data_IF_543076905692
#
_entry.id   IF_543076905692
#
_cell.length_a   1.000
_cell.length_b   1.000
_cell.length_c   1.000
_cell.angle_alpha   90.00
_cell.angle_beta   90.00
_cell.angle_gamma   90.00
#
_symmetry.space_group_name_H-M   'P 1'
#
loop_
_entity.id
_entity.type
_entity.pdbx_description
1 polymer ?
#
# COMPACT_ATOMS: atom_id res chain seq x y z
N UNK A 1 9.26 -6.73 -2.10
CA UNK A 1 8.99 -6.83 -1.30
C UNK A 1 9.35 -7.78 -0.02
N UNK A 2 9.31 -9.05 -0.72
CA UNK A 2 9.45 -10.26 -0.12
C UNK A 2 11.09 -10.51 -0.33
N UNK A 3 11.50 -10.06 -1.53
CA UNK A 3 12.92 -9.81 -1.59
C UNK A 3 13.61 -8.92 -0.59
N UNK A 4 13.37 -7.99 -0.89
CA UNK A 4 14.03 -7.15 0.17
C UNK A 4 13.92 -6.61 1.54
N UNK A 5 12.71 -7.70 2.02
CA UNK A 5 13.16 -7.94 3.51
C UNK A 5 13.64 -9.29 3.82
N UNK A 6 14.22 -10.64 2.49
CA UNK A 6 14.73 -11.63 3.07
C UNK A 6 13.83 -12.21 3.69
N UNK A 7 12.45 -12.33 4.12
CA UNK A 7 11.30 -13.20 4.62
C UNK A 7 10.37 -12.71 3.56
N UNK A 8 9.08 -14.28 3.38
CA UNK A 8 7.98 -14.04 2.79
C UNK A 8 7.03 -12.76 2.89
N UNK A 9 6.47 -12.33 2.32
CA UNK A 9 5.48 -11.88 2.31
C UNK A 9 4.28 -12.26 1.10
N UNK A 10 3.42 -12.05 1.45
CA UNK A 10 2.18 -12.48 0.76
C UNK A 10 1.18 -11.69 0.37
N UNK A 11 0.55 -11.00 -0.74
CA UNK A 11 -0.93 -10.46 -1.20
C UNK A 11 -1.91 -11.74 -0.65
N UNK A 12 -3.15 -10.82 0.00
CA UNK A 12 -4.54 -11.82 -0.24
C UNK A 12 -4.88 -10.79 -0.25
N UNK A 13 -5.69 -10.76 -1.47
CA UNK A 13 -7.46 -10.54 -1.02
C UNK A 13 -8.15 -10.33 -0.40
N UNK A 14 -8.63 -9.32 -0.03
CA UNK A 14 -10.39 -9.88 0.75
C UNK A 14 -11.44 -8.93 0.02
N UNK A 15 -12.52 -9.14 0.97
CA UNK A 15 -13.97 -8.35 1.01
C UNK A 15 -13.48 -6.83 1.28
N UNK A 16 -14.14 -5.78 0.95
CA UNK A 16 -14.22 -4.18 1.34
C UNK A 16 -14.33 -3.72 2.59
N UNK A 17 -15.53 -5.07 3.10
CA UNK A 17 -16.10 -5.33 4.09
C UNK A 17 -14.89 -5.53 5.18
N UNK A 18 -14.23 -7.05 5.24
CA UNK A 18 -12.89 -6.63 5.50
C UNK A 18 -11.81 -6.23 5.83
N UNK A 19 -11.51 -5.50 4.66
CA UNK A 19 -10.47 -4.53 4.84
C UNK A 19 -11.25 -3.30 5.31
N UNK A 20 -12.56 -2.74 5.40
CA UNK A 20 -13.03 -1.59 6.76
C UNK A 20 -12.65 -1.78 8.17
N UNK A 21 -13.17 -3.05 8.28
CA UNK A 21 -13.01 -3.98 9.72
C UNK A 21 -12.14 -3.74 10.26
N UNK A 22 -10.55 -4.35 9.35
CA UNK A 22 -9.50 -4.15 10.07
C UNK A 22 -8.40 -3.25 10.28
N UNK A 23 -8.74 -1.84 9.52
CA UNK A 23 -8.59 -0.65 10.04
C UNK A 23 -9.02 -0.08 10.93
N UNK A 24 -10.44 -0.07 11.56
CA UNK A 24 -10.92 -0.44 12.95
C UNK A 24 -10.68 -0.99 13.79
N UNK A 25 -9.98 -2.18 13.54
CA UNK A 25 -9.31 -2.96 14.60
C UNK A 25 -7.60 -2.28 14.82
N UNK A 26 -7.59 -1.42 13.83
CA UNK A 26 -5.87 -0.66 13.60
C UNK A 26 -6.29 0.94 14.75
N UNK A 27 -7.39 0.96 15.27
CA UNK A 27 -8.24 1.93 15.99
C UNK A 27 -8.75 3.45 14.98
N UNK A 28 -8.89 2.91 13.86
CA UNK A 28 -9.20 4.43 12.79
C UNK A 28 -10.87 4.48 13.05
N UNK A 29 -11.16 5.59 13.30
CA UNK A 29 -12.65 6.07 13.37
C UNK A 29 -13.06 5.48 11.89
N UNK A 30 -15.05 5.00 12.09
CA UNK A 30 -15.49 5.02 11.22
C UNK A 30 -15.17 5.56 9.80
N UNK A 31 -15.56 7.06 9.48
CA UNK A 31 -15.12 7.66 8.62
C UNK A 31 -14.16 7.76 7.92
N UNK A 32 -13.39 7.90 8.80
CA UNK A 32 -12.03 6.96 7.91
C UNK A 32 -11.50 5.81 7.45
N UNK A 33 -11.76 4.48 8.08
CA UNK A 33 -11.91 3.67 7.27
C UNK A 33 -12.57 3.33 6.39
N UNK A 34 -13.88 3.98 6.54
CA UNK A 34 -14.56 4.02 4.97
C UNK A 34 -14.22 5.03 4.20
N UNK A 35 -13.45 5.87 3.85
CA UNK A 35 -12.50 6.83 3.50
C UNK A 35 -11.38 5.77 2.39
N UNK A 36 -10.47 4.99 3.48
CA UNK A 36 -9.82 4.66 2.91
C UNK A 36 -10.15 3.27 2.15
N UNK A 37 -11.61 2.81 2.25
CA UNK A 37 -12.37 1.19 2.06
C UNK A 37 -13.05 2.14 0.20
N UNK A 38 -13.12 3.47 0.44
CA UNK A 38 -13.60 3.68 -0.98
C UNK A 38 -12.41 3.76 -1.72
N UNK A 39 -11.48 4.54 -1.40
CA UNK A 39 -9.96 4.34 -2.02
C UNK A 39 -9.68 3.50 -2.75
N UNK A 40 -9.59 2.50 -1.95
CA UNK A 40 -9.16 1.31 -2.56
C UNK A 40 -10.01 0.61 -3.35
N UNK A 41 -11.72 0.69 -3.13
CA UNK A 41 -12.40 0.36 -4.31
C UNK A 41 -12.07 0.74 -5.40
N UNK A 42 -12.01 2.46 -5.65
CA UNK A 42 -11.56 2.73 -6.65
C UNK A 42 -10.59 2.67 -7.11
N UNK A 43 -9.40 2.33 -6.60
CA UNK A 43 -7.49 1.72 -7.43
C UNK A 43 -8.26 0.61 -7.83
N UNK A 44 -8.49 -0.30 -7.55
CA UNK A 44 -9.09 -1.50 -7.76
C UNK A 44 -10.17 -1.36 -9.28
N UNK A 45 -10.51 -0.55 -9.37
CA UNK A 45 -11.31 -0.32 -10.76
C UNK A 45 -10.76 0.48 -11.58
N UNK A 46 -9.21 0.78 -11.21
CA UNK A 46 -8.53 1.72 -12.53
C UNK A 46 -8.25 3.21 -12.18
N UNK A 47 -8.75 3.73 -11.12
CA UNK A 47 -8.52 5.17 -10.76
C UNK A 47 -7.19 5.61 -10.62
N UNK A 48 -6.23 4.59 -10.46
CA UNK A 48 -4.25 5.30 -10.32
C UNK A 48 -3.72 4.95 -11.93
N UNK A 49 -4.89 4.24 -13.01
CA UNK A 49 -4.53 4.13 -14.40
C UNK A 49 -4.73 4.18 -15.46
N UNK A 50 -5.53 6.03 -15.31
CA UNK A 50 -5.89 6.52 -16.14
C UNK A 50 -4.41 7.63 -16.96
N UNK A 51 -3.68 7.47 -16.87
CA UNK A 51 -2.01 8.75 -17.23
C UNK A 51 -1.38 7.73 -17.43
N UNK A 52 -1.05 7.20 -18.75
CA UNK A 52 0.19 6.40 -18.37
C UNK A 52 1.61 6.95 -17.83
N UNK A 53 2.75 6.55 -17.38
CA UNK A 53 3.67 6.77 -16.72
C UNK A 53 4.61 7.11 -18.23
N UNK A 54 5.55 7.87 -18.34
CA UNK A 54 6.37 8.40 -19.29
C UNK A 54 8.12 8.65 -18.41
N UNK A 55 8.89 8.43 -19.43
CA UNK A 55 10.34 9.47 -18.55
C UNK A 55 9.85 10.59 -18.21
N UNK A 56 8.38 11.74 -18.68
CA UNK A 56 8.73 13.05 -18.32
C UNK A 56 7.69 13.09 -17.65
N UNK A 57 6.76 12.32 -16.67
CA UNK A 57 6.10 12.94 -15.59
C UNK A 57 6.15 11.32 -14.48
N UNK A 58 6.99 10.66 -14.90
CA UNK A 58 7.53 9.45 -13.47
C UNK A 58 8.60 10.24 -12.68
N UNK A 59 8.85 9.69 -11.46
CA UNK A 59 9.81 10.00 -10.59
C UNK A 59 11.20 8.77 -10.90
N UNK A 60 12.48 8.95 -10.12
CA UNK A 60 13.03 7.66 -10.66
C UNK A 60 13.05 6.72 -8.92
N UNK A 61 12.20 7.37 -8.64
CA UNK A 61 11.68 6.55 -7.27
C UNK A 61 10.53 5.39 -7.86
N UNK A 62 11.54 3.98 -7.68
CA UNK A 62 10.69 2.56 -8.41
C UNK A 62 10.15 2.03 -6.69
N UNK A 63 9.25 0.97 -6.86
CA UNK A 63 8.65 0.50 -5.49
C UNK A 63 10.23 -0.25 -4.82
N UNK A 64 11.09 -0.71 -5.96
CA UNK A 64 12.16 -1.80 -5.27
C UNK A 64 12.70 -0.60 -4.44
N UNK A 65 13.58 0.55 -4.76
CA UNK A 65 14.31 1.42 -4.49
C UNK A 65 13.37 1.96 -3.23
N UNK A 66 12.11 2.40 -3.25
CA UNK A 66 11.80 2.80 -1.90
C UNK A 66 11.70 1.55 -0.91
N UNK A 67 11.75 0.38 -1.07
CA UNK A 67 11.70 -0.77 0.07
C UNK A 67 13.05 -0.76 0.38
N UNK A 68 13.96 -0.55 -0.30
CA UNK A 68 15.37 -0.77 -0.22
C UNK A 68 15.80 0.58 0.94
N UNK A 69 15.86 2.07 0.24
CA UNK A 69 16.07 3.48 1.08
C UNK A 69 15.16 3.60 2.08
N UNK A 70 13.73 2.94 2.30
CA UNK A 70 13.28 3.56 3.33
C UNK A 70 12.57 2.46 4.39
N UNK A 71 11.79 1.24 3.78
CA UNK A 71 11.02 0.24 4.40
C UNK A 71 11.77 -0.62 5.30
N UNK A 72 13.09 -1.33 4.44
CA UNK A 72 13.99 -2.06 5.19
C UNK A 72 14.34 -1.33 6.41
N UNK A 73 15.31 -0.01 6.35
CA UNK A 73 15.54 0.66 6.96
C UNK A 73 15.11 0.68 8.38
N UNK A 74 13.93 1.34 8.14
CA UNK A 74 12.77 1.87 8.88
C UNK A 74 12.59 -0.03 10.40
N UNK A 75 12.19 -0.70 9.16
CA UNK A 75 12.41 -1.71 9.90
C UNK A 75 13.01 -2.84 11.31
N UNK A 76 14.26 -2.31 10.61
CA UNK A 76 15.85 -2.77 11.28
C UNK A 76 15.73 -1.52 13.24
N UNK A 77 15.44 -0.58 12.50
CA UNK A 77 15.64 0.52 13.77
C UNK A 77 14.12 0.61 15.16
N UNK A 78 13.24 -0.30 14.68
CA UNK A 78 12.07 -0.62 15.65
C UNK A 78 12.74 -1.70 16.66
N UNK A 79 13.51 -1.34 17.62
CA UNK A 79 13.61 -2.59 18.61
C UNK A 79 13.67 -1.62 19.89
#
# INVERSE_FOLDING_TARGET
>A
MSEALGKPVRFQQTSFDAFKERFQQFGFSEPIAQGITDMMYSTNYGLDLDVERTDKNTTPTTFRRWCDDVLVPTLRVSN
#
